data_IF_506597298309
#
_entry.id   IF_506597298309
#
_cell.length_a   1.000
_cell.length_b   1.000
_cell.length_c   1.000
_cell.angle_alpha   90.00
_cell.angle_beta   90.00
_cell.angle_gamma   90.00
#
_symmetry.space_group_name_H-M   'P 1'
#
loop_
_entity.id
_entity.type
_entity.pdbx_description
1 polymer ?
#
# COMPACT_ATOMS: atom_id res chain seq x y z
N UNK A 1 -3.05 -6.86 -8.42
CA UNK A 1 -1.86 -7.48 -7.46
C UNK A 1 -2.32 -7.68 -6.36
N UNK A 2 -2.30 -9.09 -5.22
CA UNK A 2 -2.82 -9.41 -4.40
C UNK A 2 -1.90 -8.81 -3.19
N UNK A 3 -2.75 -8.44 -2.21
CA UNK A 3 -1.84 -7.62 -1.09
C UNK A 3 -2.61 -8.15 0.21
N UNK A 4 -1.79 -8.87 0.98
CA UNK A 4 -2.18 -9.98 2.20
C UNK A 4 -1.69 -8.87 3.54
N UNK A 5 -2.66 -8.38 4.40
CA UNK A 5 -3.06 -7.89 5.14
C UNK A 5 -2.31 -8.87 6.62
N UNK A 6 -1.28 -9.33 7.28
CA UNK A 6 -0.65 -10.71 7.79
C UNK A 6 -1.50 -10.39 9.12
N UNK A 7 -1.74 -10.95 10.16
CA UNK A 7 -2.03 -10.59 11.90
C UNK A 7 -0.65 -10.13 12.37
N UNK A 8 0.69 -10.08 11.73
CA UNK A 8 1.83 -9.19 12.13
C UNK A 8 1.91 -7.65 11.88
N UNK A 9 1.17 -7.75 10.14
CA UNK A 9 1.12 -6.25 10.12
C UNK A 9 -0.06 -5.22 10.64
N UNK A 10 -1.17 -6.14 11.13
CA UNK A 10 -2.17 -5.78 11.93
C UNK A 10 -1.42 -5.32 13.94
N UNK A 11 -0.61 -6.34 14.10
CA UNK A 11 0.09 -6.08 15.39
C UNK A 11 1.12 -4.22 15.29
N UNK A 12 1.86 -5.04 14.26
CA UNK A 12 2.87 -4.07 13.87
C UNK A 12 1.92 -2.53 13.50
N UNK A 13 0.83 -2.60 13.32
CA UNK A 13 0.32 -1.48 12.55
C UNK A 13 -0.05 -0.03 13.56
N UNK A 14 -0.14 1.29 13.25
CA UNK A 14 -0.46 2.00 13.91
C UNK A 14 -1.98 2.98 13.76
N UNK A 15 -2.79 2.93 14.81
CA UNK A 15 -4.04 3.72 14.58
C UNK A 15 -3.81 5.34 13.68
N UNK A 16 -4.42 5.58 12.86
CA UNK A 16 -4.92 6.69 12.48
C UNK A 16 -3.44 6.88 11.52
N UNK A 17 -1.96 6.09 11.30
CA UNK A 17 -1.31 6.16 10.35
C UNK A 17 -1.67 6.29 8.98
N UNK A 18 -1.04 7.15 8.06
CA UNK A 18 -1.17 6.91 6.17
C UNK A 18 0.25 6.07 6.07
N UNK A 19 1.23 5.45 7.00
CA UNK A 19 2.07 5.20 6.18
C UNK A 19 2.34 4.31 6.91
N UNK A 20 2.03 3.85 8.13
CA UNK A 20 2.66 2.47 9.26
C UNK A 20 1.00 1.88 10.09
N UNK A 21 -0.16 2.20 9.06
CA UNK A 21 -0.77 1.11 9.36
C UNK A 21 -1.00 -0.24 8.89
N UNK A 22 -1.63 -1.10 9.01
CA UNK A 22 -1.62 -2.37 8.79
C UNK A 22 -1.36 -3.19 7.09
N UNK A 23 -2.58 -2.06 6.62
CA UNK A 23 -1.96 -1.79 4.74
C UNK A 23 -0.62 -1.13 4.47
N UNK A 24 -0.59 -0.21 5.11
CA UNK A 24 1.00 0.06 4.84
C UNK A 24 2.36 -0.88 4.90
N UNK A 25 2.11 -1.65 6.37
CA UNK A 25 3.15 -2.26 6.06
C UNK A 25 2.99 -3.67 5.40
N UNK A 26 1.75 -4.01 4.93
CA UNK A 26 1.72 -5.26 3.61
C UNK A 26 2.32 -4.66 2.26
N UNK A 27 1.77 -3.06 2.30
CA UNK A 27 2.38 -2.80 0.80
C UNK A 27 4.32 -2.66 0.76
N UNK A 28 4.70 -2.36 1.88
CA UNK A 28 5.92 -2.38 2.10
C UNK A 28 6.54 -3.81 1.26
N UNK A 29 5.78 -4.80 2.26
CA UNK A 29 6.22 -6.41 1.91
C UNK A 29 6.11 -6.61 0.13
N UNK A 30 4.79 -6.35 0.07
CA UNK A 30 4.43 -6.43 -1.50
C UNK A 30 5.46 -5.61 -2.85
N UNK A 31 5.44 -4.54 -2.40
CA UNK A 31 5.94 -3.73 -3.45
C UNK A 31 7.02 -2.17 -2.84
N UNK A 32 8.45 -3.11 -2.44
CA UNK A 32 9.77 -2.96 -1.93
C UNK A 32 9.92 -1.68 -2.60
N UNK A 33 10.20 -0.21 -2.30
CA UNK A 33 10.74 0.72 -3.02
C UNK A 33 9.92 1.83 -3.72
N UNK A 34 8.29 1.42 -3.02
CA UNK A 34 7.29 2.50 -3.85
C UNK A 34 6.96 2.87 -2.88
N UNK A 35 7.12 4.66 -3.14
CA UNK A 35 6.63 5.52 -2.28
C UNK A 35 4.52 5.52 -2.20
N UNK A 36 4.04 5.29 -0.92
CA UNK A 36 2.66 4.97 -0.99
C UNK A 36 2.61 6.20 0.01
N UNK A 37 0.82 6.62 0.14
CA UNK A 37 0.10 6.65 1.16
C UNK A 37 -0.86 6.04 1.11
N UNK A 38 -1.63 5.84 2.60
CA UNK A 38 -2.64 4.65 2.67
C UNK A 38 -3.94 5.72 2.92
N UNK A 39 -4.67 6.40 2.72
CA UNK A 39 -5.99 6.79 3.01
C UNK A 39 -7.20 5.57 2.62
N UNK A 40 -8.31 6.39 3.98
CA UNK A 40 -9.79 5.14 4.08
C UNK A 40 -10.42 4.69 3.30
N UNK A 41 -10.38 5.16 1.68
CA UNK A 41 -11.06 4.71 0.28
C UNK A 41 -10.05 4.74 -0.45
N UNK A 42 -9.02 4.81 -0.62
CA UNK A 42 -7.92 4.72 -1.73
C UNK A 42 -6.42 4.82 -1.11
N UNK A 43 -5.47 4.30 -1.85
CA UNK A 43 -3.91 3.66 -1.67
C UNK A 43 -3.64 4.99 -2.95
N UNK A 44 -2.57 5.98 -2.29
CA UNK A 44 -1.78 6.38 -3.11
C UNK A 44 -0.56 6.20 -3.32
N UNK A 45 -0.51 6.16 -4.76
CA UNK A 45 1.35 5.81 -5.03
C UNK A 45 1.90 6.85 -5.73
N UNK A 46 3.10 6.94 -5.15
CA UNK A 46 3.39 7.60 -6.39
C UNK A 46 4.53 7.58 -7.10
N UNK A 47 4.15 8.11 -8.67
CA UNK A 47 4.77 7.82 -10.19
C UNK A 47 5.55 9.26 -10.37
N UNK A 48 6.88 9.21 -10.40
CA UNK A 48 7.73 10.54 -10.41
C UNK A 48 7.17 11.37 -9.64
N UNK A 49 6.80 13.16 -9.83
CA UNK A 49 6.32 13.90 -9.42
C UNK A 49 4.74 13.90 -9.13
N UNK A 50 4.30 12.53 -9.58
CA UNK A 50 2.39 12.63 -9.69
C UNK A 50 2.11 11.63 -8.56
N UNK A 51 1.07 11.52 -7.53
CA UNK A 51 0.47 11.02 -6.56
C UNK A 51 -1.01 10.22 -7.28
N UNK A 52 -1.05 9.37 -7.89
CA UNK A 52 -2.09 8.26 -8.53
C UNK A 52 -3.00 7.49 -6.98
N UNK A 53 -4.03 7.90 -7.12
CA UNK A 53 -5.00 7.38 -6.15
C UNK A 53 -5.67 5.95 -6.96
N UNK A 54 -5.79 4.64 -5.97
CA UNK A 54 -5.91 3.40 -6.28
C UNK A 54 -6.88 3.40 -5.39
N UNK A 55 -8.25 2.79 -5.81
CA UNK A 55 -9.46 2.73 -4.95
C UNK A 55 -9.74 1.26 -3.98
N UNK A 56 -9.89 1.62 -3.00
CA UNK A 56 -9.89 0.47 -2.18
C UNK A 56 -11.45 0.05 -2.42
N UNK A 57 -11.40 -1.84 -2.44
CA UNK A 57 -12.80 -2.24 -2.06
C UNK A 57 -13.55 -1.79 -1.15
N UNK A 58 -14.73 -2.03 -1.00
CA UNK A 58 -15.67 -1.39 0.61
C UNK A 58 -14.80 -2.24 1.82
N UNK A 59 -14.66 -3.31 1.47
CA UNK A 59 -14.46 -3.88 2.67
C UNK A 59 -12.70 -3.42 3.54
N UNK A 60 -11.71 -3.14 2.50
CA UNK A 60 -10.90 -2.87 3.23
C UNK A 60 -10.79 -1.18 4.17
N UNK A 61 -11.70 -0.25 3.20
CA UNK A 61 -12.50 0.55 4.15
C UNK A 61 -12.84 0.84 5.29
N UNK A 62 -13.65 -0.55 5.56
CA UNK A 62 -14.01 -0.69 6.51
C UNK A 62 -13.26 -1.76 7.34
N UNK A 63 -12.44 -2.30 6.92
CA UNK A 63 -11.45 -2.68 7.45
C UNK A 63 -10.11 -1.44 8.41
N UNK A 64 -9.69 -0.20 7.65
CA UNK A 64 -9.05 0.38 8.18
C UNK A 64 -10.03 1.38 8.99
N UNK A 65 -11.53 1.81 8.86
CA UNK A 65 -12.22 2.11 9.88
C UNK A 65 -12.03 2.03 10.99
N UNK A 66 -12.69 0.00 11.13
CA UNK A 66 -12.63 -0.79 12.23
C UNK A 66 -11.07 -0.55 13.04
N UNK A 67 -9.94 -0.94 12.47
CA UNK A 67 -8.61 -1.03 12.85
C UNK A 67 -8.20 0.73 13.88
N UNK A 68 -8.81 2.24 12.97
CA UNK A 68 -8.41 3.17 13.49
C UNK A 68 -9.66 3.27 14.66
N UNK A 69 -10.76 3.22 15.04
CA UNK A 69 -11.71 3.18 15.80
C UNK A 69 -11.11 2.47 17.10
N UNK A 70 -10.03 1.34 17.00
CA UNK A 70 -9.69 0.84 18.01
C UNK A 70 -10.37 -0.96 18.16
N UNK A 71 -11.19 -1.45 17.25
CA UNK A 71 -11.41 -2.66 17.55
C UNK A 71 -10.19 -3.61 16.42
N UNK A 72 -10.37 -4.99 17.25
CA UNK A 72 -9.98 -5.50 16.76
C UNK A 72 -10.17 -6.16 15.37
N UNK A 73 -9.31 -6.11 14.64
CA UNK A 73 -9.49 -6.29 13.26
C UNK A 73 -8.89 -7.94 12.65
N UNK A 74 -9.75 -9.12 11.91
CA UNK A 74 -8.52 -10.25 11.08
C UNK A 74 -8.02 -9.93 10.16
N UNK A 75 -7.06 -10.49 9.95
CA UNK A 75 -6.05 -10.41 8.71
C UNK A 75 -7.17 -10.56 7.21
N UNK A 76 -7.08 -9.81 6.44
CA UNK A 76 -7.70 -9.57 5.05
C UNK A 76 -6.28 -9.75 4.18
N UNK A 77 -7.36 -10.28 2.85
CA UNK A 77 -6.32 -10.25 1.33
C UNK A 77 -7.26 -9.53 0.47
N UNK A 78 -6.81 -8.17 -0.56
CA UNK A 78 -7.40 -8.09 -1.48
C UNK A 78 -6.67 -7.81 -2.72
N UNK A 79 -7.64 -7.90 -4.11
CA UNK A 79 -6.95 -6.98 -5.07
C UNK A 79 -6.51 -5.91 -4.81
N UNK A 80 -5.14 -5.16 -5.54
CA UNK A 80 -4.55 -3.51 -5.77
C UNK A 80 -4.20 -3.62 -7.08
N UNK A 81 -5.39 -3.28 -8.23
CA UNK A 81 -5.31 -2.78 -9.39
C UNK A 81 -4.10 -2.00 -9.60
N UNK A 82 -3.16 -2.38 -9.49
CA UNK A 82 -1.63 -1.41 -9.56
C UNK A 82 -1.14 -1.89 -10.90
N UNK A 83 -0.71 -1.30 -11.99
CA UNK A 83 0.39 -1.51 -12.91
C UNK A 83 1.20 -1.04 -12.49
N UNK A 84 2.66 -1.77 -12.21
CA UNK A 84 4.11 -1.29 -11.48
C UNK A 84 4.84 -1.37 -13.20
N UNK A 85 4.76 -0.51 -13.99
CA UNK A 85 5.36 -0.77 -15.47
C UNK A 85 6.62 -0.45 -14.75
N UNK A 86 8.09 -0.91 -15.29
CA UNK A 86 8.67 -0.66 -14.80
C UNK A 86 9.61 0.79 -15.88
N UNK A 87 9.90 1.90 -14.72
CA UNK A 87 9.80 2.85 -15.29
C UNK A 87 11.36 3.32 -16.55
N UNK A 88 10.58 3.54 -17.83
CA UNK A 88 11.77 3.35 -18.76
C UNK A 88 13.29 4.05 -18.48
N UNK A 89 13.15 4.58 -17.62
CA UNK A 89 14.26 6.21 -17.32
C UNK A 89 15.18 5.29 -16.59
N UNK A 90 15.12 4.35 -16.02
CA UNK A 90 16.10 3.65 -14.79
C UNK A 90 16.75 2.45 -15.56
N UNK A 91 16.81 2.59 -16.90
CA UNK A 91 17.71 1.52 -17.64
C UNK A 91 19.29 2.90 -17.25
N UNK A 92 20.46 1.87 -16.62
CA UNK A 92 21.70 2.25 -16.31
C UNK A 92 22.18 2.24 -17.50
N UNK A 93 22.07 3.93 -18.17
CA UNK A 93 22.99 4.44 -19.45
C UNK A 93 24.04 3.22 -19.54
N UNK A 94 24.59 2.75 -20.62
CA UNK A 94 25.31 1.28 -21.20
C UNK A 94 26.73 2.39 -21.24
N UNK A 95 27.29 2.31 -20.18
CA UNK A 95 28.75 3.23 -20.24
C UNK A 95 29.51 2.86 -21.29
N UNK A 96 29.40 3.32 -22.73
CA UNK A 96 30.17 2.82 -23.86
C UNK A 96 31.79 2.52 -23.25
N UNK A 97 31.88 1.98 -23.83
CA UNK A 97 33.86 1.63 -23.40
C UNK A 97 33.94 2.07 -24.91
#
# INVERSE_FOLDING_TARGET
MKIVVSADHVRAGEISSCLDCPIGHALRDAIPGVEFEVGTIAIHVRRGDDWIAHPLPWFVTRFIQAFDAGVDVAPIEFELPIDLDPDPTNTPAAVAA
#
